data_IF_450952380303
#
_entry.id   IF_450952380303
#
_cell.length_a   1.000
_cell.length_b   1.000
_cell.length_c   1.000
_cell.angle_alpha   90.00
_cell.angle_beta   90.00
_cell.angle_gamma   90.00
#
_symmetry.space_group_name_H-M   'P 1'
#
loop_
_entity.id
_entity.type
_entity.pdbx_description
1 polymer ?
#
# COMPACT_ATOMS: atom_id res chain seq x y z
N UNK A 1 -15.75 -21.68 -3.92
CA UNK A 1 -15.76 -19.80 -3.54
C UNK A 1 -16.06 -19.59 -4.85
N UNK A 2 -16.79 -17.49 -4.57
CA UNK A 2 -17.71 -17.12 -5.41
C UNK A 2 -16.64 -16.33 -6.43
N UNK A 3 -15.70 -16.38 -5.96
CA UNK A 3 -14.74 -15.40 -7.24
C UNK A 3 -13.19 -16.31 -7.57
N UNK A 4 -13.39 -17.80 -6.85
CA UNK A 4 -12.20 -18.77 -7.96
C UNK A 4 -10.77 -18.00 -7.23
N UNK A 5 -10.42 -17.26 -5.96
CA UNK A 5 -9.19 -16.90 -5.85
C UNK A 5 -8.96 -17.52 -5.06
N UNK A 6 -7.28 -18.03 -4.12
CA UNK A 6 -6.61 -17.74 -2.83
C UNK A 6 -6.12 -16.49 -2.37
N UNK A 7 -6.35 -16.86 -0.97
CA UNK A 7 -6.35 -15.45 -0.59
C UNK A 7 -4.93 -16.16 0.97
N UNK A 8 -3.86 -15.25 0.77
CA UNK A 8 -2.85 -15.42 1.46
C UNK A 8 -2.63 -13.93 2.68
N UNK A 9 -2.92 -14.00 4.15
CA UNK A 9 -2.96 -12.80 4.72
C UNK A 9 -1.68 -12.73 5.94
N UNK A 10 -0.41 -12.34 5.24
CA UNK A 10 0.27 -12.60 6.18
C UNK A 10 0.34 -12.17 7.04
N UNK A 11 1.33 -12.07 8.35
CA UNK A 11 1.54 -10.70 9.31
C UNK A 11 2.47 -9.99 9.26
N UNK A 12 2.26 -8.46 9.71
CA UNK A 12 3.00 -7.28 8.89
C UNK A 12 3.68 -6.92 10.16
N UNK A 13 3.26 -7.13 11.26
CA UNK A 13 3.24 -6.35 12.76
C UNK A 13 3.35 -5.01 12.71
N UNK A 14 4.12 -4.15 12.89
CA UNK A 14 3.94 -2.77 12.92
C UNK A 14 5.04 -2.49 11.75
N UNK A 15 5.26 -2.92 10.86
CA UNK A 15 6.29 -2.63 10.13
C UNK A 15 6.18 -1.77 8.55
N UNK A 16 5.01 -1.68 8.29
CA UNK A 16 4.32 -0.52 7.52
C UNK A 16 4.62 -1.80 5.95
N UNK A 17 5.01 -2.63 6.39
CA UNK A 17 5.52 -3.55 5.18
C UNK A 17 6.27 -3.14 4.43
N UNK A 18 7.61 -2.45 4.82
CA UNK A 18 8.83 -1.91 4.38
C UNK A 18 9.92 -2.67 4.85
N UNK A 19 10.92 -2.43 4.10
CA UNK A 19 12.17 -3.16 4.39
C UNK A 19 12.76 -2.30 5.53
N UNK A 20 13.07 -2.20 6.50
CA UNK A 20 12.94 -1.47 7.97
C UNK A 20 14.87 -2.06 8.62
N UNK A 21 15.62 -0.78 8.17
CA UNK A 21 16.96 -1.37 8.76
C UNK A 21 17.11 -1.11 10.85
N UNK A 22 16.07 -0.16 10.86
CA UNK A 22 16.14 0.10 11.99
C UNK A 22 15.08 -1.28 12.96
N UNK A 23 14.75 -1.47 12.21
CA UNK A 23 13.39 -3.01 13.13
C UNK A 23 14.46 -4.10 12.65
N UNK A 24 15.25 -4.20 11.80
CA UNK A 24 15.94 -5.67 11.65
C UNK A 24 15.21 -6.31 10.26
N UNK A 25 14.19 -5.70 9.88
CA UNK A 25 12.97 -6.79 9.01
C UNK A 25 12.97 -6.26 7.44
N UNK A 26 12.68 -7.16 6.92
CA UNK A 26 12.73 -7.09 5.51
C UNK A 26 11.15 -7.34 4.64
N UNK A 27 10.15 -6.86 5.57
CA UNK A 27 8.71 -7.18 5.16
C UNK A 27 8.81 -6.80 3.38
N UNK A 28 9.10 -5.98 2.72
CA UNK A 28 8.35 -5.12 1.36
C UNK A 28 9.35 -6.64 0.74
N UNK A 29 10.36 -7.44 0.75
CA UNK A 29 11.12 -8.25 0.11
C UNK A 29 10.21 -9.75 0.16
N UNK A 30 10.00 -9.57 1.38
CA UNK A 30 9.02 -10.81 1.74
C UNK A 30 7.63 -10.91 1.39
N UNK A 31 7.48 -9.61 1.18
CA UNK A 31 5.86 -9.71 0.27
C UNK A 31 5.46 -9.45 -1.17
N UNK A 32 6.66 -8.74 -1.09
CA UNK A 32 6.90 -8.55 -2.85
C UNK A 32 7.50 -9.68 -3.39
N UNK A 33 8.18 -10.67 -3.12
CA UNK A 33 9.35 -11.29 -3.83
C UNK A 33 8.87 -12.86 -2.71
N UNK A 34 9.53 -12.96 -1.67
CA UNK A 34 9.26 -14.48 -1.19
C UNK A 34 8.12 -15.02 -0.69
N UNK A 35 6.94 -14.65 -0.94
CA UNK A 35 5.98 -15.26 -0.29
C UNK A 35 5.39 -15.08 -1.66
N UNK A 36 5.29 -14.36 -2.58
CA UNK A 36 4.76 -14.76 -3.81
C UNK A 36 5.21 -15.74 -4.59
N UNK A 37 6.60 -16.47 -4.14
CA UNK A 37 7.22 -17.20 -5.27
C UNK A 37 6.90 -18.64 -4.22
N UNK A 38 7.06 -18.46 -2.86
CA UNK A 38 6.86 -19.37 -1.57
C UNK A 38 5.31 -20.20 -2.25
N UNK A 39 4.23 -19.25 -2.66
CA UNK A 39 3.07 -19.67 -3.10
C UNK A 39 2.38 -20.27 -4.11
N UNK A 40 3.27 -19.37 -5.45
CA UNK A 40 3.06 -20.38 -6.54
C UNK A 40 3.66 -21.59 -6.27
N UNK A 41 4.95 -21.88 -5.94
CA UNK A 41 5.40 -23.48 -5.66
C UNK A 41 4.82 -23.79 -5.13
N UNK A 42 4.62 -23.84 -3.74
CA UNK A 42 3.96 -24.79 -3.17
C UNK A 42 2.09 -25.25 -3.08
N UNK A 43 1.54 -24.17 -3.69
CA UNK A 43 -0.21 -24.18 -3.74
C UNK A 43 -0.07 -24.06 -5.65
N UNK A 44 0.75 -24.38 -6.67
CA UNK A 44 0.62 -24.33 -7.98
C UNK A 44 -0.16 -23.53 -8.72
N UNK A 45 -0.43 -22.22 -7.77
CA UNK A 45 -1.05 -20.86 -8.59
C UNK A 45 -0.25 -20.46 -9.67
N UNK A 46 -1.59 -19.33 -10.34
CA UNK A 46 -0.47 -19.20 -11.52
C UNK A 46 0.34 -17.90 -11.16
N UNK A 47 1.01 -17.99 -11.79
CA UNK A 47 2.05 -17.38 -11.36
C UNK A 47 2.32 -15.77 -12.68
N UNK A 48 1.45 -15.82 -13.87
CA UNK A 48 1.17 -14.31 -14.14
C UNK A 48 0.84 -13.43 -13.17
N UNK A 49 1.49 -11.99 -13.62
CA UNK A 49 1.34 -11.14 -13.08
C UNK A 49 -0.30 -10.52 -13.23
N UNK A 50 -0.74 -10.63 -14.02
CA UNK A 50 -2.20 -10.28 -13.96
C UNK A 50 -2.87 -11.25 -13.04
N UNK A 51 -2.93 -12.36 -12.46
CA UNK A 51 -3.36 -12.86 -12.21
C UNK A 51 -3.12 -12.85 -10.14
N UNK A 52 -1.91 -11.91 -10.13
CA UNK A 52 -0.99 -11.68 -8.84
C UNK A 52 -1.64 -10.38 -8.16
N UNK A 53 -2.02 -9.99 -7.24
CA UNK A 53 -2.87 -8.59 -6.60
C UNK A 53 -2.51 -8.61 -4.94
N UNK A 54 -2.16 -7.14 -4.57
CA UNK A 54 -1.67 -7.35 -3.39
C UNK A 54 -3.02 -6.08 -2.98
N UNK A 55 -3.71 -6.40 -1.26
CA UNK A 55 -4.39 -5.34 -0.92
C UNK A 55 -4.27 -5.52 0.55
N UNK A 56 -5.23 -4.30 0.84
CA UNK A 56 -5.24 -4.28 2.39
C UNK A 56 -5.85 -3.13 2.93
N UNK A 57 -6.14 -3.09 4.29
CA UNK A 57 -6.68 -1.75 4.72
C UNK A 57 -5.27 -1.21 6.08
N UNK A 58 -5.57 0.18 6.09
CA UNK A 58 -5.25 1.32 7.12
C UNK A 58 -3.82 1.01 6.74
N UNK A 59 -2.75 0.69 7.83
CA UNK A 59 -1.52 0.19 7.10
C UNK A 59 -1.07 -1.01 6.10
N UNK A 60 -2.03 -1.79 5.95
CA UNK A 60 -1.65 -2.98 5.01
C UNK A 60 -2.10 -2.11 3.85
N UNK A 61 -3.05 -0.98 3.81
CA UNK A 61 -3.35 -0.43 2.68
C UNK A 61 -2.38 0.62 1.62
N UNK A 62 -1.43 1.15 3.07
CA UNK A 62 0.06 1.73 2.69
C UNK A 62 1.39 0.95 1.89
N UNK A 63 0.90 -0.50 2.83
CA UNK A 63 1.70 -1.86 2.26
C UNK A 63 1.49 -2.07 1.21
N UNK A 64 0.21 -2.15 0.34
CA UNK A 64 -0.33 -3.49 -0.64
C UNK A 64 0.07 -1.97 -1.91
N UNK A 65 -0.25 -0.90 -1.68
CA UNK A 65 0.35 0.34 -2.67
C UNK A 65 1.58 0.39 -2.38
N UNK A 66 2.66 0.58 -1.94
CA UNK A 66 3.91 0.49 -1.48
C UNK A 66 4.42 -0.57 -2.28
N UNK A 67 4.38 -2.29 -1.94
CA UNK A 67 4.71 -3.15 -2.54
C UNK A 67 4.44 -3.49 -3.90
N UNK A 68 3.13 -3.16 -4.25
CA UNK A 68 3.00 -3.32 -5.95
C UNK A 68 3.79 -2.04 -6.52
N UNK A 69 4.34 -1.21 -6.36
CA UNK A 69 4.52 0.40 -7.01
C UNK A 69 6.39 -0.44 -6.51
N UNK A 70 6.81 -0.90 -5.86
CA UNK A 70 8.05 -1.59 -5.33
C UNK A 70 8.68 -3.05 -6.43
N UNK A 71 7.44 -3.69 -6.61
CA UNK A 71 7.37 -4.74 -7.27
C UNK A 71 7.01 -4.83 -8.18
N UNK A 72 6.77 -3.65 -9.48
CA UNK A 72 5.42 -4.05 -10.40
C UNK A 72 5.16 -5.02 -11.26
N UNK A 73 6.36 -5.50 -11.18
CA UNK A 73 6.86 -6.80 -12.40
C UNK A 73 5.80 -8.62 -11.74
N UNK A 74 5.83 -8.21 -10.20
CA UNK A 74 4.49 -9.10 -9.51
C UNK A 74 3.46 -9.24 -10.02
N UNK A 75 2.85 -7.86 -9.43
CA UNK A 75 1.49 -7.50 -9.74
C UNK A 75 0.54 -7.30 -10.20
N UNK A 76 -0.50 -7.50 -10.86
CA UNK A 76 -1.24 -6.81 -12.02
C UNK A 76 -1.88 -6.06 -11.59
N UNK A 77 -2.48 -5.78 -10.13
CA UNK A 77 -2.44 -4.48 -9.65
C UNK A 77 -2.46 -4.41 -8.10
N UNK A 78 -2.58 -3.56 -7.21
CA UNK A 78 -3.28 -2.90 -5.99
C UNK A 78 -4.22 -2.36 -5.40
N UNK A 79 -4.72 -3.06 -3.89
CA UNK A 79 -6.19 -2.29 -3.65
C UNK A 79 -5.47 -1.90 -2.01
N UNK A 80 -6.09 -0.32 -2.12
CA UNK A 80 -5.78 -0.22 0.04
C UNK A 80 -7.04 0.62 0.04
N UNK A 81 -8.18 0.17 1.13
CA UNK A 81 -8.81 0.73 2.43
C UNK A 81 -8.80 1.50 3.32
N UNK A 82 -8.92 2.95 3.13
CA UNK A 82 -8.45 3.60 4.33
C UNK A 82 -6.73 3.62 4.16
N UNK A 83 -6.26 4.18 3.40
CA UNK A 83 -4.76 3.52 3.19
C UNK A 83 -3.88 4.30 4.18
N UNK A 84 -2.92 4.04 4.82
CA UNK A 84 -1.96 4.37 5.94
C UNK A 84 -0.96 5.72 5.41
N UNK A 85 -1.25 6.19 4.49
CA UNK A 85 -0.31 6.92 3.30
C UNK A 85 0.27 8.31 4.09
N UNK A 86 0.76 8.23 5.14
CA UNK A 86 1.13 8.97 6.09
C UNK A 86 2.60 9.93 5.96
N UNK A 87 3.50 9.59 4.50
CA UNK A 87 4.13 9.54 4.60
C UNK A 87 4.61 11.18 4.64
N UNK A 88 3.98 11.95 3.69
CA UNK A 88 3.86 13.48 3.85
C UNK A 88 3.69 14.50 5.01
N UNK A 89 3.35 13.96 5.96
CA UNK A 89 2.91 13.90 7.63
C UNK A 89 3.84 13.81 8.23
N UNK A 90 4.13 12.64 8.32
CA UNK A 90 5.80 12.18 9.29
C UNK A 90 7.08 12.90 9.17
N UNK A 91 7.45 13.55 7.50
CA UNK A 91 8.36 13.65 6.83
C UNK A 91 9.63 14.89 7.79
N UNK A 92 8.37 15.59 8.44
CA UNK A 92 8.67 17.26 9.08
C UNK A 92 8.23 16.40 10.40
N UNK A 93 8.48 15.52 11.30
CA UNK A 93 8.15 15.25 12.40
C UNK A 93 9.90 15.42 13.36
N UNK A 94 9.84 16.02 14.11
CA UNK A 94 11.25 16.05 15.04
C UNK A 94 11.55 15.38 16.37
N UNK A 95 12.57 15.03 16.98
CA UNK A 95 13.05 14.32 17.92
C UNK A 95 11.58 15.11 18.94
N UNK A 96 10.55 14.09 19.91
CA UNK A 96 9.45 14.24 20.48
C UNK A 96 8.60 14.66 19.75
N UNK A 97 8.06 15.01 18.84
CA UNK A 97 6.59 14.76 17.97
C UNK A 97 6.15 14.18 18.08
N UNK A 98 4.78 14.11 18.09
CA UNK A 98 3.59 12.71 18.02
C UNK A 98 2.94 13.14 16.63
N UNK A 99 3.10 12.01 15.64
CA UNK A 99 1.63 11.78 14.69
C UNK A 99 0.56 11.10 14.88
N UNK A 100 -0.59 11.28 15.08
CA UNK A 100 -1.91 10.13 14.81
C UNK A 100 -1.43 9.12 15.97
N UNK A 101 -0.95 7.65 15.68
CA UNK A 101 -0.60 6.19 16.51
C UNK A 101 0.92 6.20 17.21
N UNK A 102 1.56 7.34 16.54
CA UNK A 102 3.16 6.86 17.01
C UNK A 102 3.82 8.35 17.21
N UNK A 103 5.18 7.98 17.77
CA UNK A 103 6.31 8.98 17.79
C UNK A 103 6.97 9.21 16.60
N UNK A 104 7.92 9.92 16.49
CA UNK A 104 9.25 10.16 15.64
C UNK A 104 10.03 8.75 15.80
N UNK A 105 10.47 8.35 16.98
CA UNK A 105 11.18 7.30 17.09
C UNK A 105 10.85 6.01 16.48
N UNK A 106 9.56 5.76 16.51
CA UNK A 106 8.92 4.72 16.04
C UNK A 106 8.33 4.58 14.72
N UNK A 107 8.16 5.86 14.17
CA UNK A 107 8.39 6.26 12.59
C UNK A 107 10.04 6.79 12.25
N UNK A 108 10.87 6.77 12.69
CA UNK A 108 12.23 6.65 12.55
C UNK A 108 12.75 5.49 12.39
N UNK A 109 12.35 4.65 13.32
CA UNK A 109 12.61 3.18 13.74
C UNK A 109 12.04 2.55 12.38
N UNK A 110 10.61 2.50 12.22
CA UNK A 110 10.39 1.60 11.17
C UNK A 110 10.83 2.40 9.50
N UNK A 111 10.69 3.66 9.05
CA UNK A 111 10.83 4.13 7.47
C UNK A 111 12.42 5.23 7.88
N UNK A 112 13.08 4.92 8.41
CA UNK A 112 14.56 5.68 8.49
C UNK A 112 14.20 7.01 8.59
N UNK A 113 15.49 7.79 8.13
CA UNK A 113 15.50 9.08 8.38
C UNK A 113 13.95 9.62 7.82
N UNK A 114 13.71 10.46 8.92
CA UNK A 114 12.16 11.01 8.08
C UNK A 114 12.50 12.33 7.09
N UNK A 115 13.56 13.07 7.32
CA UNK A 115 13.81 13.96 6.99
C UNK A 115 14.36 13.81 5.16
N UNK A 116 14.55 12.82 4.86
CA UNK A 116 15.02 11.94 3.46
C UNK A 116 13.36 11.45 3.04
N UNK A 117 12.32 11.09 3.92
CA UNK A 117 11.48 10.65 2.91
C UNK A 117 10.91 11.25 1.46
N UNK A 118 10.94 12.33 1.54
CA UNK A 118 10.76 12.62 0.01
C UNK A 118 11.32 11.61 -1.43
N UNK A 119 12.78 11.60 -1.12
CA UNK A 119 13.10 10.30 -2.27
C UNK A 119 14.02 9.25 -1.85
N UNK A 120 12.83 9.01 -0.81
CA UNK A 120 13.10 7.20 -0.22
C UNK A 120 12.49 6.40 -0.95
N UNK A 121 13.00 4.87 -1.18
CA UNK A 121 12.28 3.94 -1.63
C UNK A 121 10.69 3.29 -0.64
N UNK A 122 10.61 4.11 0.82
CA UNK A 122 9.41 3.29 1.17
C UNK A 122 8.32 4.40 0.88
N UNK A 123 8.71 5.49 -0.16
CA UNK A 123 7.56 6.69 -0.27
C UNK A 123 6.88 6.31 -1.65
N UNK A 124 5.90 5.90 -1.66
CA UNK A 124 4.69 5.70 -2.80
C UNK A 124 4.85 6.52 -3.67
N UNK A 125 4.68 8.04 -3.89
CA UNK A 125 4.80 8.99 -4.37
C UNK A 125 6.38 8.62 -5.43
N UNK A 126 7.33 8.63 -4.30
CA UNK A 126 8.83 8.76 -5.12
C UNK A 126 8.99 7.53 -5.96
N UNK A 127 8.71 5.84 -5.33
CA UNK A 127 8.51 4.88 -6.65
C UNK A 127 7.47 5.11 -7.78
N UNK A 128 6.69 5.87 -7.74
CA UNK A 128 5.87 6.26 -9.23
C UNK A 128 6.48 7.16 -9.87
N UNK A 129 7.02 7.98 -9.59
CA UNK A 129 8.36 9.11 -10.38
C UNK A 129 9.06 8.13 -10.93
N UNK A 130 9.93 7.59 -9.54
CA UNK A 130 10.87 6.52 -10.37
C UNK A 130 10.61 5.30 -11.78
N UNK A 131 9.31 5.09 -11.41
CA UNK A 131 8.96 4.03 -12.28
C UNK A 131 8.51 4.75 -13.76
N UNK A 132 7.86 6.00 -13.56
CA UNK A 132 7.97 6.67 -14.54
C UNK A 132 9.05 7.40 -15.57
N UNK A 133 10.62 7.83 -15.05
CA UNK A 133 11.40 7.78 -14.79
C UNK A 133 12.41 6.62 -15.72
N UNK A 134 12.29 5.83 -15.50
CA UNK A 134 12.84 4.16 -15.75
C UNK A 134 11.75 3.80 -17.19
N UNK A 135 10.47 4.18 -17.30
CA UNK A 135 9.85 3.64 -18.28
C UNK A 135 9.01 2.45 -18.18
N UNK A 136 8.66 2.07 -16.82
CA UNK A 136 8.19 0.57 -16.31
C UNK A 136 6.75 0.70 -15.94
N UNK A 137 6.21 -0.05 -16.41
CA UNK A 137 4.59 0.19 -16.11
C UNK A 137 4.36 0.07 -14.42
N UNK A 138 3.51 1.33 -14.43
CA UNK A 138 2.81 1.17 -13.01
C UNK A 138 1.62 0.53 -13.33
N UNK A 139 1.73 -0.95 -12.08
CA UNK A 139 0.54 -1.57 -11.54
C UNK A 139 -0.69 -0.67 -11.36
N UNK A 140 -1.90 -0.59 -11.75
CA UNK A 140 -3.33 0.10 -11.86
C UNK A 140 -3.66 -0.16 -10.41
N UNK A 141 -4.17 1.10 -9.27
CA UNK A 141 -4.14 1.01 -8.14
C UNK A 141 -5.82 1.48 -8.14
N UNK A 142 -6.57 0.97 -6.66
CA UNK A 142 -7.84 0.98 -6.41
C UNK A 142 -7.65 1.37 -4.73
N UNK A 143 -8.36 2.44 -4.63
CA UNK A 143 -8.48 3.38 -3.34
C UNK A 143 -9.71 3.33 -2.65
N UNK A 144 -10.15 3.12 -1.65
CA UNK A 144 -11.56 3.77 -0.84
C UNK A 144 -11.21 4.08 0.56
N UNK A 145 -11.60 5.52 0.83
CA UNK A 145 -11.98 6.21 2.10
C UNK A 145 -12.94 6.23 2.47
N UNK A 146 -13.53 6.01 3.55
CA UNK A 146 -14.72 7.03 4.36
C UNK A 146 -14.31 8.50 4.44
N UNK A 147 -15.43 9.02 4.62
CA UNK A 147 -15.36 10.42 4.31
C UNK A 147 -14.85 11.32 6.13
N UNK A 148 -15.80 10.78 7.26
CA UNK A 148 -15.31 10.95 8.41
C UNK A 148 -13.93 9.87 8.69
N UNK A 149 -13.18 8.99 8.01
CA UNK A 149 -11.83 8.36 8.18
C UNK A 149 -10.56 10.15 8.53
N UNK A 150 -9.92 9.56 9.67
CA UNK A 150 -9.10 10.47 10.05
C UNK A 150 -7.31 10.48 9.14
N UNK A 151 -7.74 9.40 8.24
CA UNK A 151 -7.04 9.38 7.10
C UNK A 151 -7.32 9.56 5.54
N UNK A 152 -8.77 10.40 5.90
CA UNK A 152 -9.31 10.98 4.75
C UNK A 152 -8.59 11.83 3.40
N UNK A 153 -8.01 12.70 3.97
CA UNK A 153 -6.76 13.94 3.34
C UNK A 153 -5.57 13.11 2.90
N UNK A 154 -5.19 12.26 3.83
CA UNK A 154 -3.86 11.78 3.14
C UNK A 154 -4.30 10.79 1.72
N UNK A 155 -5.26 10.15 1.72
CA UNK A 155 -6.06 9.69 0.62
C UNK A 155 -6.02 10.33 -0.24
N UNK A 156 -6.68 11.49 -0.02
CA UNK A 156 -6.47 12.21 -1.08
C UNK A 156 -5.66 13.27 -2.00
N UNK A 157 -5.15 13.37 -0.81
CA UNK A 157 -3.57 13.92 -1.30
C UNK A 157 -3.19 13.41 -2.21
N UNK A 158 -2.84 11.96 -1.76
CA UNK A 158 -1.99 10.64 -3.18
C UNK A 158 -2.81 10.45 -4.08
N UNK A 159 -4.37 10.19 -4.25
CA UNK A 159 -5.18 10.44 -5.14
C UNK A 159 -4.66 11.81 -5.95
N UNK A 160 -4.70 12.83 -5.79
CA UNK A 160 -3.96 14.42 -6.09
C UNK A 160 -2.77 14.03 -6.91
N UNK A 161 -2.52 13.17 -6.14
CA UNK A 161 -0.80 12.88 -7.03
C UNK A 161 -0.79 12.39 -8.25
N UNK A 162 -1.58 11.05 -8.00
CA UNK A 162 -1.22 10.34 -8.66
C UNK A 162 -2.37 10.36 -10.09
N UNK A 163 -3.22 11.93 -9.70
CA UNK A 163 -3.74 12.14 -11.11
C UNK A 163 -2.42 13.36 -11.66
N UNK A 164 -2.09 14.31 -10.74
CA UNK A 164 -1.01 15.13 -11.42
C UNK A 164 -0.13 13.87 -12.40
N UNK A 165 0.39 12.99 -11.60
CA UNK A 165 1.16 12.17 -12.24
C UNK A 165 0.70 11.09 -13.73
N UNK A 166 -0.63 11.11 -13.90
CA UNK A 166 -1.32 10.53 -14.78
C UNK A 166 -1.23 9.31 -14.96
N UNK A 167 -1.24 8.52 -14.17
CA UNK A 167 -1.31 7.57 -13.08
C UNK A 167 -2.91 6.91 -13.33
N UNK A 168 -3.26 5.49 -13.58
CA UNK A 168 -4.09 4.73 -13.81
C UNK A 168 -4.61 4.29 -12.13
N UNK A 169 -6.00 4.75 -11.72
CA UNK A 169 -6.56 4.66 -11.02
C UNK A 169 -7.63 4.73 -10.67
N UNK A 170 -8.18 3.87 -9.53
CA UNK A 170 -9.92 4.28 -9.04
C UNK A 170 -9.81 4.47 -7.44
N UNK A 171 -10.46 5.85 -7.66
CA UNK A 171 -11.31 6.05 -6.04
C UNK A 171 -12.22 6.42 -5.69
N UNK A 172 -12.65 5.61 -4.80
CA UNK A 172 -14.17 5.89 -3.62
C UNK A 172 -13.91 6.90 -2.65
N UNK A 173 -15.12 7.27 -2.30
CA UNK A 173 -15.61 7.61 -0.96
C UNK A 173 -16.88 7.84 -0.93
N UNK A 174 -16.95 7.37 0.65
CA UNK A 174 -18.41 6.74 0.73
C UNK A 174 -18.93 7.51 2.27
N UNK A 175 -19.80 7.48 3.19
CA UNK A 175 -19.95 7.81 4.42
C UNK A 175 -19.57 6.67 5.24
N UNK A 176 -18.17 7.15 6.21
CA UNK A 176 -17.63 5.96 6.86
C UNK A 176 -16.49 6.80 7.42
N UNK A 177 -16.10 5.65 8.99
CA UNK A 177 -14.91 6.11 9.38
C UNK A 177 -14.02 4.96 9.56
N UNK A 178 -13.00 4.94 10.23
CA UNK A 178 -11.87 3.61 10.16
C UNK A 178 -12.05 2.87 10.79
N UNK A 179 -13.14 2.02 10.38
CA UNK A 179 -13.73 0.71 11.41
C UNK A 179 -13.76 -0.37 10.32
N UNK A 180 -14.03 -1.70 10.89
CA UNK A 180 -14.73 -2.81 9.86
C UNK A 180 -15.43 -3.00 9.28
N UNK A 181 -17.09 -2.05 9.61
CA UNK A 181 -17.61 -1.87 9.07
C UNK A 181 -17.51 -1.19 7.53
N UNK A 182 -16.69 -0.37 7.54
CA UNK A 182 -16.28 0.46 6.17
C UNK A 182 -15.94 -0.54 5.18
N UNK A 183 -14.66 -1.29 5.69
CA UNK A 183 -13.77 -1.88 5.15
C UNK A 183 -14.76 -3.41 4.85
N UNK A 184 -15.75 -3.83 5.63
CA UNK A 184 -16.45 -5.16 4.45
C UNK A 184 -16.59 -4.92 3.67
N UNK A 185 -17.85 -3.63 3.80
CA UNK A 185 -18.50 -3.05 2.80
C UNK A 185 -17.87 -2.85 1.45
N UNK A 186 -16.23 -2.52 1.91
CA UNK A 186 -15.87 -1.75 0.69
C UNK A 186 -14.58 -3.17 0.21
N UNK A 187 -14.77 -4.18 0.59
CA UNK A 187 -13.94 -5.27 -0.16
C UNK A 187 -13.91 -5.81 -1.00
N UNK A 188 -15.38 -6.35 -1.06
CA UNK A 188 -15.97 -6.72 -2.41
C UNK A 188 -15.52 -5.95 -3.50
N UNK A 189 -16.37 -4.22 -3.97
CA UNK A 189 -15.82 -3.78 -4.84
C UNK A 189 -14.37 -4.10 -4.55
N UNK A 190 -13.83 -3.90 -4.03
CA UNK A 190 -12.26 -3.79 -4.53
C UNK A 190 -11.39 -5.35 -5.16
N UNK A 191 -12.19 -6.57 -4.53
CA UNK A 191 -12.05 -7.60 -5.26
C UNK A 191 -13.00 -7.47 -6.82
N UNK A 192 -14.21 -7.10 -7.00
CA UNK A 192 -14.82 -6.90 -8.37
C UNK A 192 -14.02 -6.40 -9.03
N UNK A 193 -12.82 -5.06 -8.64
CA UNK A 193 -12.41 -4.38 -9.70
C UNK A 193 -11.10 -4.75 -9.92
N UNK A 194 -10.43 -5.76 -8.88
CA UNK A 194 -9.10 -6.75 -9.48
C UNK A 194 -8.98 -7.47 -10.28
N UNK A 195 -10.68 -8.07 -10.42
CA UNK A 195 -10.88 -9.35 -11.52
C UNK A 195 -11.69 -9.03 -12.47
N UNK A 196 -11.89 -7.18 -13.15
CA UNK A 196 -12.29 -6.98 -14.18
C UNK A 196 -13.90 -7.10 -13.91
N UNK A 197 -14.55 -6.65 -12.94
CA UNK A 197 -16.44 -7.37 -13.16
C UNK A 197 -17.10 -6.31 -12.42
#
# INVERSE_FOLDING_TARGET
SKYNIAIVLPSGENSFYVNSKGMGSNYADFIGRDLVNYVHKTFGLSNKREDVFVGGLSMGGFGAIHTALAFPEQFGGAFGLSSGLIINKIKGLEPGMKYEMADFDTYTRIFGELAGLDTSEVNPEYLVKRLKEEGREIPPIYMSCGTEDFLIEQNREFRDFLSREGVAFTYEESSGVHDWKYWREHLEPAIKWMLGR
#
